data_IF_691672552849
#
_entry.id   IF_691672552849
#
_cell.length_a   1.000
_cell.length_b   1.000
_cell.length_c   1.000
_cell.angle_alpha   90.00
_cell.angle_beta   90.00
_cell.angle_gamma   90.00
#
_symmetry.space_group_name_H-M   'P 1'
#
loop_
_entity.id
_entity.type
_entity.pdbx_description
1 polymer ?
#
# COMPACT_ATOMS: atom_id res chain seq x y z
N UNK A 1 62.80 -7.90 -77.10
CA UNK A 1 62.59 -7.01 -76.38
C UNK A 1 61.65 -7.31 -75.88
N UNK A 2 60.46 -8.28 -76.33
CA UNK A 2 58.97 -8.76 -76.71
C UNK A 2 59.32 -9.48 -75.04
N UNK A 3 60.08 -10.39 -74.76
CA UNK A 3 60.15 -11.06 -73.08
C UNK A 3 60.20 -10.58 -72.00
N UNK A 4 60.43 -9.91 -71.88
CA UNK A 4 61.26 -8.49 -70.64
C UNK A 4 60.01 -7.87 -70.36
N UNK A 5 59.24 -7.18 -71.85
CA UNK A 5 57.89 -6.66 -71.53
C UNK A 5 57.11 -7.42 -70.81
N UNK A 6 57.09 -8.85 -70.99
CA UNK A 6 55.46 -9.91 -70.56
C UNK A 6 55.84 -10.07 -69.07
N UNK A 7 57.44 -9.95 -69.02
CA UNK A 7 57.65 -10.68 -67.53
C UNK A 7 57.25 -9.04 -66.55
N UNK A 8 57.94 -8.14 -67.11
CA UNK A 8 57.69 -6.86 -66.42
C UNK A 8 55.65 -6.61 -65.98
N UNK A 9 54.95 -6.89 -66.89
CA UNK A 9 53.33 -6.55 -67.03
C UNK A 9 52.85 -7.76 -66.07
N UNK A 10 53.82 -9.26 -66.02
CA UNK A 10 53.37 -10.08 -64.84
C UNK A 10 53.53 -9.55 -63.23
N UNK A 11 54.96 -9.00 -63.69
CA UNK A 11 54.95 -8.27 -62.14
C UNK A 11 54.24 -7.36 -61.40
N UNK A 12 54.07 -6.39 -62.77
CA UNK A 12 52.84 -5.00 -62.17
C UNK A 12 51.75 -6.10 -61.88
N UNK A 13 51.31 -6.89 -62.33
CA UNK A 13 50.05 -7.64 -62.10
C UNK A 13 49.69 -8.37 -60.56
N UNK A 14 50.68 -8.66 -60.45
CA UNK A 14 50.91 -9.35 -59.02
C UNK A 14 50.90 -8.09 -57.65
N UNK A 15 51.60 -7.45 -58.48
CA UNK A 15 51.70 -5.78 -57.12
C UNK A 15 50.14 -5.28 -56.84
N UNK A 16 49.53 -5.40 -58.36
CA UNK A 16 48.55 -4.68 -57.80
C UNK A 16 47.75 -5.74 -57.31
N UNK A 17 47.41 -6.79 -57.53
CA UNK A 17 46.42 -8.06 -56.80
C UNK A 17 46.89 -7.83 -55.16
N UNK A 18 48.13 -7.94 -55.14
CA UNK A 18 48.80 -7.59 -53.35
C UNK A 18 48.50 -6.16 -52.49
N UNK A 19 48.38 -5.03 -54.08
CA UNK A 19 47.86 -4.07 -53.39
C UNK A 19 45.89 -3.57 -53.10
N UNK A 20 45.26 -4.81 -53.62
CA UNK A 20 44.18 -4.72 -53.91
C UNK A 20 43.67 -5.80 -52.41
N UNK A 21 44.12 -6.53 -51.80
CA UNK A 21 44.02 -7.83 -51.07
C UNK A 21 44.17 -7.00 -50.04
N UNK A 22 45.84 -5.72 -49.69
CA UNK A 22 45.98 -5.26 -48.24
C UNK A 22 44.83 -3.49 -48.21
N UNK A 23 44.26 -3.29 -49.34
CA UNK A 23 43.34 -2.26 -49.17
C UNK A 23 41.90 -3.09 -48.72
N UNK A 24 41.60 -4.70 -48.94
CA UNK A 24 40.67 -5.12 -48.89
C UNK A 24 40.80 -5.63 -47.70
N UNK A 25 42.02 -5.47 -46.76
CA UNK A 25 42.16 -5.95 -45.42
C UNK A 25 42.16 -4.99 -44.62
N UNK A 26 42.49 -3.83 -44.98
CA UNK A 26 42.39 -2.34 -43.86
C UNK A 26 41.03 -1.82 -43.81
N UNK A 27 40.30 -1.85 -44.79
CA UNK A 27 38.84 -1.59 -44.78
C UNK A 27 38.41 -2.63 -43.53
N UNK A 28 38.43 -3.54 -42.91
CA UNK A 28 37.81 -4.32 -42.36
C UNK A 28 38.25 -3.53 -40.59
N UNK A 29 38.32 -2.14 -40.62
CA UNK A 29 37.72 -1.42 -39.51
C UNK A 29 36.21 -1.47 -38.46
N UNK A 30 36.17 -2.56 -37.64
CA UNK A 30 35.65 -2.56 -36.87
C UNK A 30 34.65 -1.60 -36.98
N UNK A 31 33.23 -2.04 -37.09
CA UNK A 31 32.02 -1.61 -36.92
C UNK A 31 31.82 -2.04 -35.21
N UNK A 32 31.47 -0.65 -34.49
CA UNK A 32 31.68 -0.82 -32.87
C UNK A 32 30.35 -1.97 -33.16
N UNK A 33 30.95 -2.94 -32.00
CA UNK A 33 30.09 -4.18 -31.62
C UNK A 33 29.26 -3.44 -30.17
N UNK A 34 27.67 -3.23 -31.00
CA UNK A 34 26.68 -3.22 -30.15
C UNK A 34 26.59 -4.53 -28.73
N UNK A 35 27.63 -4.46 -28.26
CA UNK A 35 27.39 -5.51 -27.45
C UNK A 35 26.89 -5.27 -25.89
N UNK A 36 25.55 -5.57 -25.78
CA UNK A 36 24.96 -5.95 -24.77
C UNK A 36 24.24 -4.73 -24.08
N UNK A 37 23.83 -4.11 -24.55
CA UNK A 37 23.46 -2.84 -23.89
C UNK A 37 21.74 -3.24 -23.54
N UNK A 38 21.48 -3.74 -24.68
CA UNK A 38 19.76 -4.63 -24.34
C UNK A 38 20.06 -5.84 -22.75
N UNK A 39 20.83 -6.18 -21.93
CA UNK A 39 21.28 -7.44 -21.13
C UNK A 39 20.72 -6.31 -19.82
N UNK A 40 21.38 -5.29 -20.07
CA UNK A 40 21.96 -4.60 -19.39
C UNK A 40 20.53 -3.25 -19.26
N UNK A 41 19.89 -2.65 -19.73
CA UNK A 41 18.48 -2.58 -19.79
C UNK A 41 17.31 -3.64 -19.15
N UNK A 42 17.50 -4.75 -19.66
CA UNK A 42 16.66 -5.46 -18.80
C UNK A 42 16.91 -6.03 -17.51
N UNK A 43 18.16 -5.79 -17.06
CA UNK A 43 18.72 -5.62 -15.62
C UNK A 43 18.04 -4.60 -14.80
N UNK A 44 18.39 -3.42 -15.18
CA UNK A 44 18.00 -1.99 -15.09
C UNK A 44 16.02 -2.60 -14.70
N UNK A 45 15.60 -2.88 -15.92
CA UNK A 45 13.28 -2.80 -15.45
C UNK A 45 13.58 -4.11 -14.34
N UNK A 46 14.44 -4.85 -14.41
CA UNK A 46 13.98 -6.29 -13.49
C UNK A 46 14.24 -4.94 -11.78
N UNK A 47 15.28 -4.69 -11.85
CA UNK A 47 15.87 -3.92 -10.47
C UNK A 47 14.81 -2.90 -10.78
N UNK A 48 14.45 -1.88 -11.18
CA UNK A 48 12.71 -0.81 -11.01
C UNK A 48 11.60 -1.79 -10.25
N UNK A 49 11.48 -2.91 -11.20
CA UNK A 49 10.41 -3.62 -10.52
C UNK A 49 10.44 -3.87 -9.18
N UNK A 50 11.74 -4.15 -8.81
CA UNK A 50 12.22 -4.93 -7.39
C UNK A 50 12.04 -4.12 -5.98
N UNK A 51 12.82 -2.94 -6.88
CA UNK A 51 12.27 -1.58 -5.99
C UNK A 51 11.20 -0.77 -5.95
N UNK A 52 10.21 -0.98 -6.65
CA UNK A 52 8.89 -0.72 -6.96
C UNK A 52 8.03 -1.56 -5.53
N UNK A 53 8.09 -2.86 -5.64
CA UNK A 53 7.53 -4.07 -4.70
C UNK A 53 8.18 -3.68 -3.55
N UNK A 54 9.34 -3.56 -3.40
CA UNK A 54 9.77 -3.61 -1.94
C UNK A 54 9.41 -2.31 -1.21
N UNK A 55 9.28 -0.88 -1.72
CA UNK A 55 8.54 0.30 -1.98
C UNK A 55 7.31 0.09 -1.34
N UNK A 56 6.55 -1.12 -1.94
CA UNK A 56 5.08 -1.37 -1.59
C UNK A 56 4.98 -2.23 -0.08
N UNK A 57 5.74 -3.09 0.01
CA UNK A 57 6.23 -4.03 1.37
C UNK A 57 6.39 -2.37 2.16
N UNK A 58 7.72 -2.01 2.35
CA UNK A 58 7.98 -0.93 3.42
C UNK A 58 6.33 -0.01 3.85
N UNK A 59 5.70 0.57 2.88
CA UNK A 59 4.63 0.97 3.10
C UNK A 59 3.45 -0.01 3.74
N UNK A 60 3.79 -1.20 3.65
CA UNK A 60 2.73 -1.91 4.64
C UNK A 60 3.67 -2.36 6.14
N UNK A 61 4.68 -2.13 5.90
CA UNK A 61 5.46 -2.06 7.35
C UNK A 61 4.73 -0.93 7.97
N UNK A 62 4.95 0.15 7.95
CA UNK A 62 4.43 1.21 8.07
C UNK A 62 3.28 1.50 8.80
N UNK A 63 2.12 0.78 7.71
CA UNK A 63 0.96 0.67 8.16
C UNK A 63 0.19 0.16 9.24
N UNK A 64 0.97 -0.96 9.35
CA UNK A 64 0.96 -1.68 10.43
C UNK A 64 0.72 -1.33 11.53
N UNK A 65 1.23 -0.35 12.34
CA UNK A 65 1.67 0.27 13.46
C UNK A 65 -0.02 1.22 13.66
N UNK A 66 0.22 2.33 12.63
CA UNK A 66 -1.17 2.88 12.54
C UNK A 66 -2.58 2.13 12.59
N UNK A 67 -2.47 1.17 11.57
CA UNK A 67 -3.51 0.11 11.75
C UNK A 67 -3.88 -0.50 13.38
N UNK A 68 -2.89 -0.83 13.81
CA UNK A 68 -3.12 -1.23 15.58
C UNK A 68 -3.12 -0.40 16.21
N UNK A 69 -3.00 1.37 16.20
CA UNK A 69 -3.49 2.15 16.65
C UNK A 69 -4.90 2.25 16.71
N UNK A 70 -5.37 2.76 15.16
CA UNK A 70 -6.78 2.59 14.73
C UNK A 70 -7.56 1.52 15.27
N UNK A 71 -7.15 0.04 15.38
CA UNK A 71 -8.04 -0.69 15.57
C UNK A 71 -8.06 -0.51 17.51
N UNK A 72 -7.41 -0.56 18.19
CA UNK A 72 -7.30 -0.16 19.80
C UNK A 72 -8.26 0.96 19.83
N UNK A 73 -8.19 1.69 19.56
CA UNK A 73 -8.62 3.14 19.31
C UNK A 73 -10.12 3.18 19.59
N UNK A 74 -10.43 2.28 18.30
CA UNK A 74 -12.01 1.74 17.61
C UNK A 74 -12.62 0.97 19.13
N UNK A 75 -11.70 -0.49 19.54
CA UNK A 75 -11.80 -0.83 20.57
C UNK A 75 -12.42 -0.09 21.82
N UNK A 76 -11.62 1.00 22.03
CA UNK A 76 -11.60 1.76 23.20
C UNK A 76 -13.51 2.46 23.32
N UNK A 77 -13.45 3.08 22.44
CA UNK A 77 -14.89 4.03 21.69
C UNK A 77 -16.08 2.67 21.83
N UNK A 78 -15.91 1.36 21.46
CA UNK A 78 -16.95 0.61 21.40
C UNK A 78 -17.41 0.33 23.19
N UNK A 79 -16.02 -0.03 23.71
CA UNK A 79 -16.50 -0.22 25.40
C UNK A 79 -17.01 0.93 26.05
N UNK A 80 -16.05 2.33 25.95
CA UNK A 80 -16.86 3.60 26.86
C UNK A 80 -18.55 3.95 25.84
N UNK A 81 -18.76 3.60 24.67
CA UNK A 81 -20.48 3.78 24.26
C UNK A 81 -21.24 2.59 24.93
N UNK A 82 -20.58 1.03 25.28
CA UNK A 82 -21.23 -0.22 26.30
C UNK A 82 -21.77 0.24 27.48
N UNK A 83 -20.32 1.08 27.93
CA UNK A 83 -20.65 1.36 29.49
C UNK A 83 -21.59 2.54 29.79
N UNK A 84 -21.75 3.56 28.57
CA UNK A 84 -22.92 4.37 28.53
C UNK A 84 -24.38 4.42 28.66
N UNK A 85 -23.74 3.11 27.68
CA UNK A 85 -25.27 2.24 27.27
C UNK A 85 -26.16 1.86 28.58
N UNK A 86 -24.97 0.97 29.65
CA UNK A 86 -25.19 0.59 30.31
C UNK A 86 -25.77 1.38 31.79
N UNK A 87 -24.48 2.61 32.00
CA UNK A 87 -25.39 3.34 32.55
C UNK A 87 -26.50 4.06 32.56
N UNK A 88 -26.97 4.27 31.44
CA UNK A 88 -28.04 4.60 30.73
C UNK A 88 -29.68 3.64 31.42
N UNK A 89 -29.34 2.61 31.32
CA UNK A 89 -30.06 1.59 31.24
C UNK A 89 -30.38 1.47 33.19
N UNK A 90 -28.92 1.38 33.73
CA UNK A 90 -29.29 1.58 34.89
C UNK A 90 -29.66 2.86 35.77
N UNK A 91 -29.86 4.07 35.32
CA UNK A 91 -30.39 5.14 35.62
C UNK A 91 -31.68 5.06 35.22
N UNK A 92 -32.12 4.33 34.14
CA UNK A 92 -33.69 4.26 33.77
C UNK A 92 -33.96 3.55 34.65
N UNK A 93 -33.43 2.02 35.14
CA UNK A 93 -34.48 1.18 36.26
C UNK A 93 -34.40 1.89 37.74
N UNK A 94 -32.96 2.60 38.24
CA UNK A 94 -33.44 3.48 39.59
C UNK A 94 -34.69 4.30 39.36
N UNK A 95 -34.65 4.97 38.25
CA UNK A 95 -35.51 6.15 37.83
C UNK A 95 -37.19 5.63 37.72
N UNK A 96 -36.88 4.31 37.36
CA UNK A 96 -38.84 2.95 37.42
C UNK A 96 -39.72 3.74 38.29
N UNK A 97 -40.55 3.92 37.87
CA UNK A 97 -41.70 3.74 38.69
C UNK A 97 -41.97 2.79 39.43
N UNK A 98 -42.13 1.63 38.47
CA UNK A 98 -42.18 0.38 39.50
C UNK A 98 -40.93 -0.13 40.58
N UNK A 99 -40.45 0.29 40.31
CA UNK A 99 -38.51 0.02 41.60
C UNK A 99 -39.09 1.57 42.59
N UNK A 100 -39.70 2.64 42.19
CA UNK A 100 -39.93 3.58 43.53
C UNK A 100 -40.75 2.88 44.24
N UNK A 101 -42.00 2.95 43.75
CA UNK A 101 -43.49 1.84 43.64
C UNK A 101 -43.13 0.72 45.02
N UNK A 102 -42.02 -0.19 44.43
CA UNK A 102 -41.92 -1.55 45.07
C UNK A 102 -40.82 -0.87 46.68
N UNK A 103 -39.85 0.37 46.83
CA UNK A 103 -39.61 0.55 47.58
C UNK A 103 -40.12 0.98 48.22
N UNK A 104 -41.28 2.05 47.74
CA UNK A 104 -42.20 2.92 48.99
C UNK A 104 -43.60 1.58 49.57
N UNK A 105 -43.71 0.84 48.65
CA UNK A 105 -44.85 -0.12 49.32
C UNK A 105 -43.98 -0.83 50.41
N UNK A 106 -42.64 -1.59 50.42
CA UNK A 106 -42.23 -2.76 50.50
C UNK A 106 -40.99 -2.31 51.62
N UNK A 107 -40.18 -1.16 51.65
CA UNK A 107 -39.07 -0.70 52.15
C UNK A 107 -39.91 0.72 53.21
N UNK A 108 -40.67 1.42 52.72
CA UNK A 108 -41.36 2.57 53.76
C UNK A 108 -42.48 2.41 54.10
N UNK A 109 -43.23 1.22 54.43
CA UNK A 109 -44.32 1.09 54.06
C UNK A 109 -45.68 1.72 54.38
N UNK A 110 -45.46 2.58 52.83
CA UNK A 110 -46.19 3.87 52.26
C UNK A 110 -47.18 3.20 51.53
N UNK A 111 -48.32 3.16 51.76
CA UNK A 111 -49.94 2.93 51.36
C UNK A 111 -49.95 4.50 50.56
N UNK A 112 -50.81 3.69 49.65
CA UNK A 112 -51.74 4.86 48.35
C UNK A 112 -52.96 5.46 49.26
N UNK A 113 -53.21 6.72 48.97
CA UNK A 113 -54.33 7.16 49.80
C UNK A 113 -55.05 6.92 49.22
N UNK A 114 -56.30 6.65 50.45
CA UNK A 114 -57.74 6.59 50.18
C UNK A 114 -58.41 7.45 49.19
N UNK A 115 -59.77 6.78 47.81
CA UNK A 115 -60.28 8.13 47.41
C UNK A 115 -60.57 9.64 47.88
N UNK A 116 -60.91 9.27 49.42
CA UNK A 116 -61.66 10.11 50.22
C UNK A 116 -60.29 11.63 50.72
N UNK A 117 -59.01 11.25 50.10
CA UNK A 117 -57.75 12.05 50.77
C UNK A 117 -57.80 12.57 49.56
N UNK A 118 -57.84 12.39 48.40
CA UNK A 118 -57.19 13.12 47.08
C UNK A 118 -58.36 14.49 46.98
N UNK A 119 -57.31 15.82 46.81
CA UNK A 119 -58.29 16.52 46.83
C UNK A 119 -57.42 17.57 45.27
N UNK A 120 -58.45 17.88 44.73
CA UNK A 120 -58.34 18.41 43.30
C UNK A 120 -57.78 20.03 43.97
N UNK A 121 -57.23 20.73 42.98
CA UNK A 121 -57.13 21.97 43.27
C UNK A 121 -57.39 22.88 41.51
N UNK A 122 -58.05 23.21 41.29
CA UNK A 122 -58.37 23.83 39.82
C UNK A 122 -57.31 25.23 40.00
N UNK A 123 -56.53 24.91 39.17
CA UNK A 123 -55.61 26.60 38.75
C UNK A 123 -56.35 27.41 37.38
N UNK A 124 -56.34 28.22 38.19
CA UNK A 124 -57.09 29.05 36.85
C UNK A 124 -56.02 30.18 35.78
#
# INVERSE_FOLDING_TARGET
>A
MVVAEKDLQRQYYYREQQEIYRRSKTKQQTKPKQRSTYKIVNIVRLVIIALLAFLLLSRYAFLSESQYRLNNLQSEIQNIEFQNERLRVEIAKLKSVARIEDIAKNKLNMKEPGNQQIIFYNTD
#
